data_IF_651503901845
#
_entry.id   IF_651503901845
#
_cell.length_a   1.000
_cell.length_b   1.000
_cell.length_c   1.000
_cell.angle_alpha   90.00
_cell.angle_beta   90.00
_cell.angle_gamma   90.00
#
_symmetry.space_group_name_H-M   'P 1'
#
loop_
_entity.id
_entity.type
_entity.pdbx_description
1 polymer ?
#
# COMPACT_ATOMS: atom_id res chain seq x y z
N UNK A 1 18.20 31.05 14.99
CA UNK A 1 18.27 29.75 13.85
C UNK A 1 16.30 29.93 13.40
N UNK A 2 15.85 30.75 14.08
CA UNK A 2 14.33 30.14 13.62
C UNK A 2 14.04 31.54 11.94
N UNK A 3 14.49 31.81 11.79
CA UNK A 3 14.49 33.01 10.83
C UNK A 3 14.79 32.23 9.35
N UNK A 4 15.28 31.69 9.35
CA UNK A 4 16.19 30.97 7.76
C UNK A 4 15.03 29.94 6.89
N UNK A 5 14.63 29.32 7.66
CA UNK A 5 13.32 28.64 7.20
C UNK A 5 12.34 28.91 6.68
N UNK A 6 11.70 30.04 6.90
CA UNK A 6 10.74 30.76 6.78
C UNK A 6 10.82 31.67 5.66
N UNK A 7 12.10 32.25 5.01
CA UNK A 7 12.01 33.19 4.53
C UNK A 7 12.21 32.55 2.84
N UNK A 8 12.42 31.27 2.59
CA UNK A 8 12.20 30.62 1.17
C UNK A 8 10.41 30.23 1.05
N UNK A 9 9.73 30.44 1.61
CA UNK A 9 8.11 30.08 1.05
C UNK A 9 7.22 31.59 1.28
N UNK A 10 7.63 32.37 1.00
CA UNK A 10 7.20 33.31 0.65
C UNK A 10 7.84 34.36 -0.32
N UNK A 11 8.92 34.09 -1.19
CA UNK A 11 9.66 34.71 -2.32
C UNK A 11 8.58 34.53 -3.89
N UNK A 12 7.37 33.83 -4.10
CA UNK A 12 6.53 33.58 -5.07
C UNK A 12 5.42 34.43 -5.32
N UNK A 13 5.21 35.27 -4.46
CA UNK A 13 3.34 35.84 -4.56
C UNK A 13 3.58 37.59 -4.36
N UNK A 14 4.34 38.08 -5.09
CA UNK A 14 4.27 39.58 -4.90
C UNK A 14 4.52 40.23 -6.24
N UNK A 15 3.48 40.07 -7.58
CA UNK A 15 3.42 40.69 -8.84
C UNK A 15 1.71 40.36 -8.93
N UNK A 16 1.24 41.30 -8.83
CA UNK A 16 -0.43 41.28 -9.21
C UNK A 16 -1.42 41.98 -8.17
N UNK A 17 -1.10 43.36 -8.03
CA UNK A 17 -2.31 44.32 -7.73
C UNK A 17 -3.80 43.51 -7.23
N UNK A 18 -4.45 43.03 -6.77
CA UNK A 18 -5.75 42.85 -6.24
C UNK A 18 -5.35 42.44 -4.80
N UNK A 19 -6.26 43.51 -4.01
CA UNK A 19 -7.06 43.26 -2.61
C UNK A 19 -7.51 42.33 -2.68
N UNK A 20 -7.30 40.99 -2.01
CA UNK A 20 -7.59 39.72 -1.57
C UNK A 20 -7.99 39.83 -0.31
N UNK A 21 -9.35 40.37 0.04
CA UNK A 21 -9.93 40.15 1.61
C UNK A 21 -9.98 39.04 1.81
N UNK A 22 -9.25 38.33 2.48
CA UNK A 22 -9.01 36.97 3.33
C UNK A 22 -10.18 36.82 4.08
N UNK A 23 -11.23 36.43 3.63
CA UNK A 23 -12.38 35.94 4.06
C UNK A 23 -11.76 34.93 5.17
N UNK A 24 -12.28 35.06 6.30
CA UNK A 24 -12.28 34.41 7.19
C UNK A 24 -11.72 32.42 7.09
N UNK A 25 -11.29 31.78 6.69
CA UNK A 25 -11.31 30.61 6.21
C UNK A 25 -11.72 29.83 7.72
N UNK A 26 -12.94 29.66 7.64
CA UNK A 26 -13.46 28.98 9.05
C UNK A 26 -12.84 27.44 9.16
N UNK A 27 -11.59 27.78 9.67
CA UNK A 27 -10.47 26.45 9.95
C UNK A 27 -11.19 25.58 11.39
N UNK A 28 -12.26 25.97 11.89
CA UNK A 28 -12.34 25.57 13.32
C UNK A 28 -12.91 24.98 13.67
N UNK A 29 -13.86 24.01 12.75
CA UNK A 29 -14.45 22.37 13.29
C UNK A 29 -14.11 21.28 13.04
N UNK A 30 -13.09 21.52 12.83
CA UNK A 30 -12.19 20.18 12.36
C UNK A 30 -11.64 19.56 13.66
N UNK A 31 -10.84 20.61 14.46
CA UNK A 31 -9.66 19.52 15.45
C UNK A 31 -10.43 19.18 16.55
N UNK A 32 -11.72 19.45 16.88
CA UNK A 32 -12.06 18.38 18.39
C UNK A 32 -12.16 17.32 18.23
N UNK A 33 -12.80 16.88 16.78
CA UNK A 33 -13.33 15.71 16.06
C UNK A 33 -12.05 14.95 15.55
N UNK A 34 -10.89 15.64 15.35
CA UNK A 34 -9.63 14.99 14.42
C UNK A 34 -9.34 14.10 15.70
N UNK A 35 -8.98 14.46 16.72
CA UNK A 35 -8.14 13.25 17.75
C UNK A 35 -9.02 12.57 18.44
N UNK A 36 -10.21 12.67 18.90
CA UNK A 36 -11.18 11.56 18.53
C UNK A 36 -11.17 10.31 17.86
N UNK A 37 -11.41 10.93 16.43
CA UNK A 37 -11.46 10.11 15.12
C UNK A 37 -10.11 9.16 15.44
N UNK A 38 -9.04 10.00 15.55
CA UNK A 38 -7.73 9.29 15.35
C UNK A 38 -7.30 8.12 16.45
N UNK A 39 -8.01 8.66 17.47
CA UNK A 39 -8.19 7.71 18.58
C UNK A 39 -8.95 6.21 18.20
N UNK A 40 -10.13 6.39 17.72
CA UNK A 40 -11.25 5.37 17.51
C UNK A 40 -10.98 4.86 16.53
N UNK A 41 -10.30 5.22 15.49
CA UNK A 41 -9.57 4.16 14.38
C UNK A 41 -8.02 3.60 14.74
N UNK A 42 -7.48 4.03 16.01
CA UNK A 42 -6.35 3.11 16.26
C UNK A 42 -6.85 2.25 16.89
N UNK A 43 -7.90 2.61 18.23
CA UNK A 43 -8.62 1.69 18.63
C UNK A 43 -8.65 0.47 17.98
N UNK A 44 -9.87 0.57 16.67
CA UNK A 44 -9.91 -0.15 16.16
C UNK A 44 -9.11 -0.99 15.23
N UNK A 45 -8.33 -0.39 15.14
CA UNK A 45 -7.04 -0.55 13.92
C UNK A 45 -5.44 -2.31 15.03
N UNK A 46 -5.42 -1.28 16.48
CA UNK A 46 -4.31 -1.83 17.39
C UNK A 46 -4.56 -2.27 18.69
N UNK A 47 -6.28 -2.01 19.04
CA UNK A 47 -6.40 -2.17 20.16
C UNK A 47 -5.80 -1.18 21.45
N UNK A 48 -5.67 -1.78 22.27
CA UNK A 48 -5.03 -0.83 23.70
C UNK A 48 -3.33 -0.88 23.27
N UNK A 49 -2.68 -1.48 22.17
CA UNK A 49 -1.40 -1.46 21.93
C UNK A 49 -0.78 -0.01 21.37
N UNK A 50 0.13 0.08 22.04
CA UNK A 50 0.86 1.87 22.36
C UNK A 50 1.85 1.74 21.05
N UNK A 51 2.22 2.81 20.81
CA UNK A 51 3.26 2.77 20.15
C UNK A 51 4.42 3.21 21.01
N UNK A 52 5.57 2.45 20.74
CA UNK A 52 6.55 2.81 21.60
C UNK A 52 6.96 3.89 22.08
N UNK A 53 7.14 4.37 20.78
CA UNK A 53 7.61 6.15 20.22
C UNK A 53 6.99 6.78 21.43
N UNK A 54 5.59 6.66 21.64
CA UNK A 54 4.32 7.38 22.74
C UNK A 54 5.05 7.14 24.08
N UNK A 55 6.37 6.59 24.42
CA UNK A 55 6.78 6.71 25.43
C UNK A 55 8.17 8.03 25.82
N UNK A 56 8.58 8.18 24.25
CA UNK A 56 10.10 8.87 24.34
C UNK A 56 9.18 10.48 23.28
N UNK A 57 8.33 10.07 22.34
CA UNK A 57 8.14 11.26 21.99
C UNK A 57 6.61 11.71 21.67
N UNK A 58 6.27 11.92 22.84
CA UNK A 58 4.90 11.87 22.85
C UNK A 58 3.63 12.93 21.67
N UNK A 59 4.14 13.89 21.67
CA UNK A 59 4.16 15.42 21.01
C UNK A 59 4.16 14.81 19.22
N UNK A 60 5.38 14.47 19.09
CA UNK A 60 5.23 13.86 17.84
C UNK A 60 4.59 12.90 17.19
N UNK A 61 4.39 11.71 17.96
CA UNK A 61 3.12 10.72 17.99
C UNK A 61 1.72 10.97 17.89
N UNK A 62 1.38 11.90 18.96
CA UNK A 62 0.08 12.52 18.82
C UNK A 62 -0.26 13.24 17.28
N UNK A 63 0.48 13.81 16.91
CA UNK A 63 0.78 14.86 15.34
C UNK A 63 0.92 14.29 14.52
N UNK A 64 1.75 12.70 14.35
CA UNK A 64 1.39 11.56 13.53
C UNK A 64 0.32 10.96 13.51
N UNK A 65 -0.28 10.69 14.49
CA UNK A 65 -1.32 9.70 14.60
C UNK A 65 -3.27 10.41 14.09
N UNK A 66 -2.79 11.74 14.35
CA UNK A 66 -4.08 12.66 14.38
C UNK A 66 -4.36 13.09 12.57
N UNK A 67 -2.32 12.68 12.02
CA UNK A 67 -2.76 13.23 10.64
C UNK A 67 -3.23 11.93 10.04
N UNK A 68 -2.73 10.73 10.32
CA UNK A 68 -2.69 9.52 9.72
C UNK A 68 -4.48 9.07 9.81
N UNK A 69 -4.56 8.66 11.33
CA UNK A 69 -5.99 8.16 11.45
C UNK A 69 -6.83 9.31 11.71
N UNK A 70 -6.78 10.69 11.81
CA UNK A 70 -7.91 11.82 11.82
C UNK A 70 -8.21 12.18 10.42
N UNK A 71 -6.87 12.51 9.82
CA UNK A 71 -7.47 12.94 8.51
C UNK A 71 -7.44 12.43 7.45
N UNK A 72 -6.10 11.92 7.33
CA UNK A 72 -6.13 10.76 5.81
C UNK A 72 -7.34 9.71 6.17
N UNK A 73 -6.91 9.13 7.21
CA UNK A 73 -7.86 7.68 6.97
C UNK A 73 -9.41 8.09 6.99
N UNK A 74 -9.99 8.97 7.36
CA UNK A 74 -11.05 9.40 6.70
C UNK A 74 -11.92 10.02 5.87
N UNK A 75 -10.58 10.38 4.68
CA UNK A 75 -10.85 10.85 3.32
C UNK A 75 -10.71 9.45 2.14
N UNK A 76 -11.43 9.83 1.09
CA UNK A 76 -11.85 9.12 0.08
C UNK A 76 -12.58 7.94 0.25
N UNK A 77 -12.78 6.71 -0.68
CA UNK A 77 -13.31 5.75 -0.74
C UNK A 77 -13.14 4.43 -0.62
N UNK A 78 -11.45 3.96 -0.05
CA UNK A 78 -11.03 3.01 0.43
C UNK A 78 -11.25 2.41 1.67
N UNK A 79 -11.75 0.97 1.37
CA UNK A 79 -12.22 0.17 3.18
C UNK A 79 -10.97 0.53 4.10
N UNK A 80 -10.99 -0.02 5.11
CA UNK A 80 -9.68 -0.29 6.61
C UNK A 80 -8.91 -1.17 6.18
N UNK A 81 -9.62 -2.27 5.45
CA UNK A 81 -8.88 -3.37 4.98
C UNK A 81 -7.83 -3.08 3.54
N UNK A 82 -8.53 -2.42 2.72
CA UNK A 82 -7.73 -2.11 1.67
C UNK A 82 -6.52 -1.05 1.72
N UNK A 83 -6.89 0.19 2.95
CA UNK A 83 -5.78 0.73 3.68
C UNK A 83 -4.40 0.06 4.36
N UNK A 84 -4.85 -1.02 4.84
CA UNK A 84 -4.11 -1.86 5.55
C UNK A 84 -3.40 -2.64 4.23
N UNK A 85 -3.86 -3.17 3.46
CA UNK A 85 -3.29 -3.84 2.59
C UNK A 85 -2.25 -3.17 1.75
N UNK A 86 -2.62 -1.57 1.22
CA UNK A 86 -1.73 -0.84 0.55
C UNK A 86 -0.60 -0.57 1.52
N UNK A 87 -0.69 -0.31 2.95
CA UNK A 87 -0.07 -0.08 3.59
C UNK A 87 1.30 -0.93 3.65
N UNK A 88 0.52 -2.74 3.61
CA UNK A 88 1.81 -3.71 3.93
C UNK A 88 2.33 -3.85 2.40
N UNK A 89 1.93 -3.48 1.31
CA UNK A 89 2.84 -2.89 0.00
C UNK A 89 3.48 -2.02 -0.22
N UNK A 90 3.48 -0.88 0.44
CA UNK A 90 4.24 0.10 0.74
C UNK A 90 5.48 -0.40 1.59
N UNK A 91 5.31 -0.55 2.69
CA UNK A 91 6.07 -1.16 3.89
C UNK A 91 7.51 -2.48 3.48
N UNK A 92 6.71 -3.11 2.17
CA UNK A 92 7.19 -3.95 1.89
C UNK A 92 8.39 -3.60 0.56
N UNK A 93 7.93 -2.70 0.01
CA UNK A 93 8.33 -2.12 -1.37
C UNK A 93 9.62 -0.85 -0.69
N UNK A 94 9.03 -0.66 0.55
CA UNK A 94 10.24 0.34 1.04
C UNK A 94 11.32 -0.33 1.71
N UNK A 95 10.58 -1.62 1.85
CA UNK A 95 11.56 -2.29 2.68
C UNK A 95 11.62 -1.69 4.55
N UNK A 96 10.69 -1.19 5.33
CA UNK A 96 10.75 -0.74 6.60
C UNK A 96 10.37 -1.80 7.14
N UNK A 97 10.84 -3.06 7.40
CA UNK A 97 10.43 -4.10 7.58
C UNK A 97 10.06 -4.44 9.47
N UNK A 98 10.41 -3.18 10.24
CA UNK A 98 9.96 -3.32 11.32
C UNK A 98 8.88 -2.41 12.11
N UNK A 99 7.83 -1.18 10.85
CA UNK A 99 6.83 -1.25 11.08
C UNK A 99 5.74 -2.55 10.53
N UNK A 100 6.47 -3.61 9.78
CA UNK A 100 5.39 -4.45 8.84
C UNK A 100 4.26 -5.09 9.99
N UNK A 101 5.10 -5.91 11.21
CA UNK A 101 4.30 -6.63 12.02
C UNK A 101 3.62 -5.92 12.61
N UNK A 102 3.34 -4.71 12.66
CA UNK A 102 1.87 -3.92 13.33
C UNK A 102 1.25 -3.57 12.53
N UNK A 103 1.59 -3.39 11.47
CA UNK A 103 0.65 -3.44 9.63
C UNK A 103 -0.09 -4.58 9.08
N UNK A 104 0.68 -5.83 9.25
CA UNK A 104 -0.05 -6.93 9.41
C UNK A 104 -1.22 -7.29 10.08
N UNK A 105 -0.97 -7.46 11.83
CA UNK A 105 -2.01 -7.40 12.49
C UNK A 105 -3.19 -6.21 12.70
N UNK A 106 -3.21 -5.13 12.20
CA UNK A 106 -3.85 -4.16 11.73
C UNK A 106 -4.95 -4.05 10.66
N UNK A 107 -4.13 -4.92 9.50
CA UNK A 107 -4.48 -5.87 8.32
C UNK A 107 -5.80 -6.80 8.73
N UNK A 108 -5.56 -7.97 9.87
CA UNK A 108 -6.07 -8.61 10.13
C UNK A 108 -7.34 -8.40 10.78
N UNK A 109 -7.47 -7.62 12.04
CA UNK A 109 -8.40 -6.18 12.92
C UNK A 109 -9.33 -5.57 11.95
N UNK A 110 -8.67 -5.24 10.65
CA UNK A 110 -10.09 -4.51 9.48
C UNK A 110 -10.31 -5.66 8.65
N UNK A 111 -10.18 -6.46 8.84
CA UNK A 111 -11.14 -8.12 8.33
C UNK A 111 -10.32 -8.61 6.97
N UNK A 112 -9.08 -8.38 7.13
CA UNK A 112 -8.30 -9.03 5.81
C UNK A 112 -8.05 -10.66 6.16
N UNK A 113 -8.05 -11.46 5.54
CA UNK A 113 -8.04 -13.35 5.48
C UNK A 113 -6.57 -13.18 5.28
N UNK A 114 -5.73 -14.15 6.27
CA UNK A 114 -4.16 -14.19 6.10
C UNK A 114 -3.81 -14.22 4.31
N UNK A 115 -4.69 -15.04 3.81
CA UNK A 115 -4.63 -15.05 2.61
C UNK A 115 -4.43 -13.85 1.78
N UNK A 116 -5.29 -13.00 1.75
CA UNK A 116 -5.38 -12.02 1.10
C UNK A 116 -4.37 -10.89 1.51
N UNK A 117 -3.74 -11.05 2.65
CA UNK A 117 -2.37 -10.07 3.23
C UNK A 117 -0.76 -11.08 2.17
N UNK A 118 -1.09 -12.38 2.04
CA UNK A 118 0.02 -13.38 0.90
C UNK A 118 0.17 -13.16 -0.48
N UNK A 119 -1.44 -13.07 -0.81
CA UNK A 119 -1.47 -12.49 -2.32
C UNK A 119 -0.87 -11.41 -2.43
N UNK A 120 -1.18 -9.92 -1.39
CA UNK A 120 -0.64 -8.90 -1.47
C UNK A 120 0.73 -8.36 -1.39
N UNK A 121 1.44 -9.96 -0.75
CA UNK A 121 3.06 -9.76 -0.53
C UNK A 121 3.42 -10.42 -1.86
N UNK A 122 2.66 -11.35 -2.62
CA UNK A 122 3.16 -12.15 -3.66
C UNK A 122 2.85 -11.25 -4.95
N UNK A 123 2.26 -10.15 -4.93
CA UNK A 123 1.77 -9.29 -5.91
C UNK A 123 3.35 -8.10 -6.20
N UNK A 124 3.98 -7.99 -4.48
CA UNK A 124 5.24 -7.01 -4.81
C UNK A 124 6.05 -7.78 -5.23
N UNK A 125 6.28 -9.36 -5.78
CA UNK A 125 7.69 -9.52 -6.11
C UNK A 125 8.25 -8.90 -7.47
N UNK A 126 6.87 -8.67 -9.10
CA UNK A 126 7.29 -8.11 -9.78
C UNK A 126 7.82 -6.91 -9.87
N UNK A 127 7.53 -6.47 -8.85
CA UNK A 127 7.93 -4.36 -9.06
C UNK A 127 9.44 -4.47 -8.24
N UNK A 128 9.36 -5.25 -7.12
CA UNK A 128 10.45 -4.68 -6.15
C UNK A 128 11.26 -6.05 -5.84
N UNK A 129 11.35 -7.06 -6.54
CA UNK A 129 12.05 -8.36 -6.82
C UNK A 129 11.93 -9.33 -5.53
N UNK A 130 12.05 -10.15 -5.66
CA UNK A 130 11.83 -11.42 -4.35
C UNK A 130 12.88 -11.77 -3.39
N UNK A 131 13.73 -10.87 -3.50
CA UNK A 131 14.45 -10.58 -1.91
C UNK A 131 13.71 -10.10 -1.07
N UNK A 132 12.86 -8.60 -1.17
CA UNK A 132 12.69 -7.62 -0.68
C UNK A 132 10.81 -8.38 -0.32
N UNK A 133 10.42 -9.28 -1.63
CA UNK A 133 9.02 -10.06 -0.72
C UNK A 133 9.24 -10.78 -0.12
N UNK A 134 10.12 -11.76 0.28
CA UNK A 134 10.85 -12.80 0.84
C UNK A 134 10.82 -12.24 2.34
N UNK A 135 11.65 -11.09 2.37
CA UNK A 135 11.94 -10.93 3.79
C UNK A 135 10.80 -9.96 4.23
N UNK A 136 9.96 -9.40 3.45
CA UNK A 136 8.28 -9.51 3.93
C UNK A 136 7.96 -10.46 4.37
N UNK A 137 7.82 -11.63 3.66
CA UNK A 137 7.06 -12.70 3.87
C UNK A 137 7.75 -13.12 5.09
N UNK A 138 8.53 -13.72 5.41
CA UNK A 138 9.13 -13.68 6.60
C UNK A 138 9.02 -13.12 8.01
N UNK A 139 9.06 -11.83 8.01
CA UNK A 139 8.12 -11.25 8.99
C UNK A 139 6.59 -11.50 9.25
N UNK A 140 5.81 -11.54 8.36
CA UNK A 140 4.35 -11.65 7.83
C UNK A 140 4.14 -13.46 8.65
N UNK A 141 4.91 -14.12 8.54
CA UNK A 141 4.84 -15.58 9.03
C UNK A 141 4.69 -15.57 9.94
N UNK A 142 5.85 -15.24 10.87
CA UNK A 142 6.06 -15.08 12.85
C UNK A 142 4.68 -14.55 12.77
N UNK A 143 4.05 -13.60 12.60
CA UNK A 143 2.99 -12.69 13.38
C UNK A 143 1.81 -13.79 12.87
N UNK A 144 1.40 -14.46 11.83
CA UNK A 144 0.38 -15.60 11.36
C UNK A 144 0.95 -16.71 12.11
N UNK A 145 1.96 -17.30 12.72
CA UNK A 145 2.56 -18.20 13.66
C UNK A 145 1.83 -17.71 15.25
N UNK A 146 2.48 -16.60 15.66
CA UNK A 146 1.54 -16.02 17.07
C UNK A 146 0.22 -15.89 17.05
N UNK A 147 -0.55 -15.61 15.78
CA UNK A 147 -2.23 -15.84 16.06
C UNK A 147 -2.42 -17.34 15.75
N UNK A 148 -1.44 -18.47 15.72
CA UNK A 148 -2.45 -19.87 15.59
C UNK A 148 -2.98 -19.99 13.89
N UNK A 149 -2.32 -19.19 12.78
CA UNK A 149 -2.54 -19.17 11.88
C UNK A 149 -1.75 -21.00 11.36
N UNK A 150 -2.33 -21.37 10.67
CA UNK A 150 -2.03 -22.60 10.39
C UNK A 150 -1.06 -22.51 8.78
N UNK A 151 -0.29 -22.81 8.45
CA UNK A 151 0.58 -22.77 7.19
C UNK A 151 0.97 -24.09 6.78
N UNK A 152 1.15 -24.42 5.29
CA UNK A 152 0.98 -23.36 4.33
C UNK A 152 -0.41 -23.05 4.16
N UNK A 153 -1.08 -21.61 3.56
CA UNK A 153 -2.24 -21.11 3.26
C UNK A 153 -2.65 -22.23 2.08
N UNK A 154 -4.33 -21.88 1.69
CA UNK A 154 -4.25 -22.85 0.56
C UNK A 154 -3.70 -22.23 -0.66
N UNK A 155 -3.43 -22.72 -1.61
CA UNK A 155 -2.69 -22.49 -2.85
C UNK A 155 -3.80 -21.94 -3.94
N UNK A 156 -3.59 -20.40 -4.27
CA UNK A 156 -4.10 -19.52 -5.16
C UNK A 156 -3.65 -19.19 -6.30
N UNK A 157 -2.91 -20.35 -6.97
CA UNK A 157 -2.10 -20.34 -8.52
C UNK A 157 -3.74 -20.84 -9.52
N UNK A 158 -3.91 -19.95 -10.15
CA UNK A 158 -5.19 -20.60 -11.36
C UNK A 158 -4.41 -21.39 -12.67
N UNK A 159 -2.89 -20.96 -12.70
CA UNK A 159 -2.68 -21.50 -14.05
C UNK A 159 -1.27 -22.57 -13.32
N UNK A 160 -1.16 -23.63 -14.41
CA UNK A 160 0.11 -24.35 -14.80
C UNK A 160 1.54 -23.58 -15.81
N UNK A 161 2.57 -23.95 -15.24
CA UNK A 161 3.33 -23.69 -16.54
C UNK A 161 3.26 -23.89 -17.71
N UNK A 162 2.45 -24.72 -18.23
CA UNK A 162 2.25 -24.66 -19.89
C UNK A 162 0.59 -23.82 -20.00
N UNK A 163 0.28 -22.96 -19.42
CA UNK A 163 -0.93 -22.09 -19.60
C UNK A 163 -0.10 -21.00 -18.87
N UNK A 164 0.91 -20.41 -18.20
CA UNK A 164 0.60 -19.08 -17.56
C UNK A 164 1.12 -18.17 -18.17
N UNK A 165 1.94 -18.53 -19.97
CA UNK A 165 2.02 -17.01 -20.60
C UNK A 165 0.35 -17.21 -21.57
N UNK A 166 0.35 -17.87 -21.80
CA UNK A 166 -1.67 -17.66 -21.95
C UNK A 166 -2.09 -16.94 -21.64
N UNK A 167 -2.67 -17.53 -20.49
CA UNK A 167 -3.33 -17.24 -19.35
C UNK A 167 -2.89 -15.33 -18.85
N UNK A 168 -1.96 -15.17 -18.68
CA UNK A 168 -1.43 -13.70 -18.44
C UNK A 168 -1.46 -13.13 -19.53
N UNK A 169 -1.19 -13.23 -20.67
CA UNK A 169 -1.28 -12.39 -22.09
C UNK A 169 -2.80 -11.85 -22.05
N UNK A 170 -3.74 -13.14 -22.07
CA UNK A 170 -5.23 -12.54 -21.83
C UNK A 170 -5.86 -11.81 -20.85
N UNK A 171 -5.15 -11.93 -19.30
CA UNK A 171 -5.52 -10.86 -18.76
C UNK A 171 -5.09 -9.42 -18.76
N UNK A 172 -3.61 -9.60 -19.28
CA UNK A 172 -2.58 -8.32 -19.72
C UNK A 172 -3.68 -7.82 -20.92
N UNK A 173 -4.14 -8.32 -21.62
CA UNK A 173 -4.71 -7.59 -23.14
C UNK A 173 -5.94 -7.47 -22.31
N UNK A 174 -6.52 -8.10 -21.73
CA UNK A 174 -7.80 -6.87 -20.78
C UNK A 174 -7.35 -5.98 -19.91
N UNK A 175 -6.53 -5.62 -19.12
CA UNK A 175 -6.35 -4.53 -18.82
C UNK A 175 -5.81 -3.56 -19.34
N UNK A 176 -4.95 -3.60 -20.31
CA UNK A 176 -4.02 -2.54 -21.18
C UNK A 176 -4.84 -2.80 -22.73
N UNK A 177 -5.49 -3.48 -23.31
CA UNK A 177 -6.08 -3.74 -24.69
C UNK A 177 -5.60 -4.85 -25.64
N UNK A 178 -6.48 -5.80 -26.02
CA UNK A 178 -5.73 -7.01 -26.72
C UNK A 178 -4.70 -6.80 -28.05
N UNK A 179 -5.48 -5.37 -28.37
CA UNK A 179 -4.41 -5.59 -29.66
C UNK A 179 -2.99 -4.52 -29.20
N UNK A 180 -2.73 -3.80 -28.30
CA UNK A 180 -1.66 -3.18 -27.54
C UNK A 180 -0.22 -4.28 -27.18
N UNK A 181 -1.15 -4.91 -26.49
CA UNK A 181 -0.13 -6.46 -26.07
C UNK A 181 0.03 -6.92 -27.52
N UNK A 182 -0.58 -7.11 -28.16
CA UNK A 182 -0.42 -7.85 -29.30
C UNK A 182 0.55 -7.42 -30.29
N UNK A 183 1.00 -6.04 -30.25
CA UNK A 183 1.50 -5.24 -30.97
C UNK A 183 2.93 -5.15 -30.28
N UNK A 184 2.79 -4.97 -29.12
CA UNK A 184 3.80 -4.80 -28.10
C UNK A 184 4.76 -5.99 -28.45
N UNK A 185 4.22 -7.54 -27.80
CA UNK A 185 5.53 -8.76 -28.87
C UNK A 185 5.41 -8.73 -29.78
N UNK A 186 4.84 -8.57 -30.97
CA UNK A 186 5.13 -8.25 -32.56
C UNK A 186 6.09 -7.76 -32.76
N UNK A 187 6.50 -6.13 -31.92
CA UNK A 187 7.57 -5.21 -32.54
C UNK A 187 8.48 -5.37 -31.43
N UNK A 188 8.58 -6.01 -30.89
CA UNK A 188 9.69 -6.40 -29.47
C UNK A 188 10.84 -6.50 -30.41
N UNK A 189 12.15 -5.56 -29.96
CA UNK A 189 13.54 -6.30 -30.88
C UNK A 189 13.41 -7.74 -30.70
N UNK A 190 14.49 -8.22 -31.33
CA UNK A 190 14.59 -9.88 -31.09
C UNK A 190 15.42 -10.06 -30.01
N UNK A 191 16.39 -8.79 -29.21
CA UNK A 191 17.01 -9.38 -28.13
C UNK A 191 16.33 -8.79 -26.95
N UNK A 192 15.45 -8.57 -27.39
CA UNK A 192 14.50 -8.21 -26.25
C UNK A 192 12.67 -8.63 -26.49
N UNK A 193 12.82 -9.74 -26.93
CA UNK A 193 11.70 -10.65 -26.57
C UNK A 193 11.15 -11.79 -25.15
N UNK A 194 12.36 -11.89 -24.71
CA UNK A 194 12.00 -12.07 -23.47
C UNK A 194 11.71 -11.33 -22.65
N UNK A 195 11.76 -10.33 -22.54
CA UNK A 195 11.54 -9.17 -21.66
C UNK A 195 9.54 -9.15 -21.61
N UNK A 196 8.95 -8.60 -22.54
CA UNK A 196 7.72 -8.79 -23.35
C UNK A 196 6.94 -10.25 -22.63
N UNK A 197 7.54 -11.69 -22.87
CA UNK A 197 7.78 -12.78 -21.97
C UNK A 197 7.29 -12.72 -20.85
N UNK A 198 8.76 -12.04 -20.10
CA UNK A 198 8.53 -12.13 -18.63
C UNK A 198 7.30 -11.39 -18.11
N UNK A 199 6.95 -10.58 -18.91
CA UNK A 199 5.64 -9.72 -18.13
C UNK A 199 4.64 -10.65 -18.46
N UNK A 200 4.25 -11.24 -19.18
CA UNK A 200 3.06 -12.21 -19.61
C UNK A 200 2.94 -13.54 -18.37
N UNK A 201 4.14 -14.06 -19.12
CA UNK A 201 4.30 -15.38 -18.37
C UNK A 201 4.48 -15.11 -16.75
N UNK A 202 5.40 -14.33 -16.00
CA UNK A 202 5.79 -14.10 -14.96
C UNK A 202 5.12 -12.89 -14.06
N UNK A 203 4.80 -11.80 -14.71
CA UNK A 203 3.97 -10.73 -14.06
C UNK A 203 2.34 -10.52 -13.83
N UNK A 204 2.21 -10.84 -15.36
CA UNK A 204 0.46 -11.21 -15.48
C UNK A 204 0.43 -13.08 -15.40
N UNK A 205 0.90 -13.76 -15.48
CA UNK A 205 0.29 -15.34 -15.51
C UNK A 205 0.98 -15.92 -14.14
N UNK A 206 1.67 -15.32 -13.29
CA UNK A 206 2.26 -15.47 -12.31
C UNK A 206 1.41 -14.85 -11.04
N UNK A 207 1.51 -13.58 -11.08
CA UNK A 207 0.44 -13.00 -9.89
C UNK A 207 -0.68 -12.98 -10.39
N UNK A 208 -0.69 -12.03 -11.14
CA UNK A 208 -2.70 -11.35 -11.33
C UNK A 208 -4.08 -12.37 -12.03
N UNK A 209 -3.34 -13.45 -12.09
CA UNK A 209 -4.03 -14.31 -12.27
C UNK A 209 -4.53 -15.80 -11.28
N UNK A 210 -4.08 -14.99 -10.01
CA UNK A 210 -4.15 -15.57 -8.80
C UNK A 210 -5.51 -15.37 -8.12
N UNK A 211 -6.15 -16.16 -7.23
CA UNK A 211 -7.43 -15.86 -6.65
C UNK A 211 -7.18 -14.98 -5.29
N UNK A 212 -7.79 -13.80 -5.19
CA UNK A 212 -8.36 -13.05 -4.22
C UNK A 212 -7.95 -11.97 -3.84
N UNK A 213 -7.48 -11.61 -4.98
CA UNK A 213 -7.34 -9.81 -5.19
C UNK A 213 -8.02 -9.90 -6.72
N UNK A 214 -8.89 -8.42 -6.32
CA UNK A 214 -9.63 -8.12 -7.11
C UNK A 214 -8.68 -7.07 -8.31
N UNK A 215 -8.79 -7.33 -10.03
CA UNK A 215 -8.73 -6.11 -10.58
C UNK A 215 -8.98 -4.74 -10.10
N UNK A 216 -9.45 -4.44 -9.48
CA UNK A 216 -9.66 -2.82 -8.78
C UNK A 216 -8.25 -1.54 -9.14
#
# INVERSE_FOLDING_TARGET
MKNVLSMFLMATLLLGGTTFTIGKISVCAASKNRTETAQNKQNQLFGSSKSKLAATDPDFTQTMNNFIYGDVYSRGKLTAKQRELLAITALTASQTLDALPQQVEAALNAGATPIEIKETLYQCAPYVGFPKTVSALEVTNKIFKAHGIKMPLPNQATVTEATRFDDGFKVQGEIFGAEHITNMHKNSPANQKHIANYLSEFCFGGTYTRNWLDLQ
#
